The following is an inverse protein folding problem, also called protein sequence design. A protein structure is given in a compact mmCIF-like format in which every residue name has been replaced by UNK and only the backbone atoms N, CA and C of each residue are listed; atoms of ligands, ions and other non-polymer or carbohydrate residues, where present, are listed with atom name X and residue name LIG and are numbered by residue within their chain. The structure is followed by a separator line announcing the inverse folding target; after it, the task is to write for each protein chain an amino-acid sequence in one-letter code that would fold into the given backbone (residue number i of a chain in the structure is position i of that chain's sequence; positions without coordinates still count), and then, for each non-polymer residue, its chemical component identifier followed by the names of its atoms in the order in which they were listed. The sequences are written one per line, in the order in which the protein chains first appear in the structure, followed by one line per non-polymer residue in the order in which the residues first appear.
data_IF_771014288094
#
_entry.id   IF_771014288094
#
_cell.length_a   1.000
_cell.length_b   1.000
_cell.length_c   1.000
_cell.angle_alpha   90.00
_cell.angle_beta   90.00
_cell.angle_gamma   90.00
#
_symmetry.space_group_name_H-M   'P 1'
#
loop_
_entity.id
_entity.type
_entity.pdbx_description
1 polymer ?
#
# COMPACT_ATOMS: atom_id res chain seq x y z
N UNK A 1 12.98 15.44 -63.65
CA UNK A 1 13.37 14.88 -62.87
C UNK A 1 13.19 15.23 -61.23
N UNK A 2 13.21 16.84 -61.12
CA UNK A 2 13.48 17.48 -59.95
C UNK A 2 11.96 16.90 -58.87
N UNK A 3 10.65 17.04 -59.73
CA UNK A 3 9.36 16.80 -59.61
C UNK A 3 8.57 15.32 -58.79
N UNK A 4 9.31 14.49 -59.59
CA UNK A 4 9.20 12.99 -58.97
C UNK A 4 10.07 12.66 -57.89
N UNK A 5 11.34 13.16 -57.62
CA UNK A 5 12.07 13.21 -56.43
C UNK A 5 11.43 14.22 -55.29
N UNK A 6 11.02 14.99 -55.48
CA UNK A 6 9.91 15.56 -54.09
C UNK A 6 8.81 14.87 -53.82
N UNK A 7 8.40 14.32 -54.57
CA UNK A 7 6.95 13.52 -54.07
C UNK A 7 7.73 12.29 -53.35
N UNK A 8 8.42 11.58 -54.23
CA UNK A 8 9.16 10.33 -53.41
C UNK A 8 9.41 10.95 -51.64
N UNK A 9 10.14 11.77 -51.94
CA UNK A 9 10.49 12.94 -50.75
C UNK A 9 9.57 13.02 -49.32
N UNK A 10 8.46 13.44 -50.03
CA UNK A 10 7.24 13.66 -49.21
C UNK A 10 6.26 12.08 -48.79
N UNK A 11 6.10 11.66 -49.71
CA UNK A 11 5.98 10.13 -49.47
C UNK A 11 6.50 9.20 -48.32
N UNK A 12 7.94 9.47 -48.16
CA UNK A 12 8.44 9.08 -47.43
C UNK A 12 8.85 10.07 -46.12
N UNK A 13 8.68 10.80 -46.06
CA UNK A 13 8.24 11.75 -44.65
C UNK A 13 7.08 11.51 -44.31
N UNK A 14 5.65 11.05 -45.08
CA UNK A 14 4.48 10.76 -44.69
C UNK A 14 4.15 9.62 -43.61
N UNK A 15 5.29 8.35 -44.71
CA UNK A 15 5.08 7.06 -44.25
C UNK A 15 6.31 7.01 -42.80
N UNK A 16 7.23 8.07 -42.53
CA UNK A 16 7.95 8.47 -41.41
C UNK A 16 6.95 8.97 -39.85
N UNK A 17 5.90 9.06 -40.20
CA UNK A 17 4.94 9.96 -39.41
C UNK A 17 4.40 8.84 -39.03
N UNK A 18 3.87 8.09 -39.83
CA UNK A 18 3.09 6.72 -39.65
C UNK A 18 3.32 6.52 -38.42
N UNK A 19 5.12 5.82 -38.76
CA UNK A 19 5.97 4.65 -37.44
C UNK A 19 5.64 5.43 -36.59
N UNK A 20 5.92 7.07 -36.14
CA UNK A 20 5.58 7.58 -34.62
C UNK A 20 4.25 7.59 -34.34
N UNK A 21 3.05 7.02 -34.70
CA UNK A 21 2.00 7.17 -34.07
C UNK A 21 1.32 6.26 -33.93
N UNK A 22 2.29 4.70 -33.60
CA UNK A 22 2.04 3.50 -32.81
C UNK A 22 2.76 4.11 -31.07
N UNK A 23 1.68 4.77 -30.97
CA UNK A 23 1.75 4.85 -28.85
C UNK A 23 1.16 3.22 -28.67
N UNK A 24 2.11 2.64 -28.50
CA UNK A 24 1.13 1.19 -27.53
C UNK A 24 0.61 1.78 -26.28
N UNK A 25 -0.56 1.75 -26.74
CA UNK A 25 -1.64 2.09 -25.45
C UNK A 25 -1.99 0.44 -24.61
N UNK A 26 -1.24 0.08 -24.20
CA UNK A 26 -1.32 -0.91 -23.18
C UNK A 26 -2.43 -0.61 -22.58
N UNK A 27 -3.67 -1.72 -23.23
CA UNK A 27 -4.75 -2.14 -22.32
C UNK A 27 -4.50 -2.28 -21.16
N UNK A 28 -4.27 -1.59 -19.91
CA UNK A 28 -4.04 -1.63 -18.78
C UNK A 28 -5.38 -2.52 -18.14
N UNK A 29 -5.35 -3.87 -18.86
CA UNK A 29 -6.41 -4.72 -18.19
C UNK A 29 -6.25 -4.76 -16.36
N UNK A 30 -7.10 -4.62 -15.95
CA UNK A 30 -6.81 -4.02 -14.46
C UNK A 30 -7.49 -5.23 -13.87
N UNK A 31 -7.38 -6.21 -13.44
CA UNK A 31 -7.69 -7.58 -12.83
C UNK A 31 -7.82 -7.51 -11.42
N UNK A 32 -8.43 -6.98 -10.42
CA UNK A 32 -8.20 -6.89 -9.00
C UNK A 32 -7.99 -8.50 -8.57
N UNK A 33 -7.14 -8.87 -7.97
CA UNK A 33 -7.22 -10.11 -6.95
C UNK A 33 -8.30 -9.91 -5.60
N UNK A 34 -8.50 -11.50 -5.56
CA UNK A 34 -9.09 -11.88 -4.46
C UNK A 34 -8.54 -12.23 -3.38
N UNK A 35 -8.11 -11.90 -2.15
CA UNK A 35 -7.12 -13.07 -1.45
C UNK A 35 -8.34 -14.09 -0.98
N UNK A 36 -7.48 -15.65 -0.99
CA UNK A 36 -8.44 -16.58 -0.96
C UNK A 36 -7.21 -17.78 0.19
N UNK A 37 -5.89 -17.13 0.62
CA UNK A 37 -5.69 -17.80 1.15
C UNK A 37 -6.10 -17.97 3.12
N UNK A 38 -4.95 -18.30 3.91
CA UNK A 38 -5.62 -18.81 5.07
C UNK A 38 -6.28 -17.80 5.90
N UNK A 39 -6.65 -17.78 6.98
CA UNK A 39 -8.12 -17.35 7.99
C UNK A 39 -6.91 -16.03 8.60
N UNK A 40 -6.93 -14.90 8.24
CA UNK A 40 -6.60 -13.70 9.04
C UNK A 40 -7.23 -13.05 10.40
N UNK A 41 -6.82 -13.05 11.33
CA UNK A 41 -7.35 -11.93 12.59
C UNK A 41 -6.82 -10.34 12.72
N UNK A 42 -7.15 -9.85 11.78
CA UNK A 42 -6.29 -8.29 12.14
C UNK A 42 -7.05 -7.33 12.51
N UNK A 43 -6.17 -7.16 13.96
CA UNK A 43 -6.67 -5.58 14.78
C UNK A 43 -7.17 -4.48 13.51
N UNK A 44 -8.05 -3.86 13.97
CA UNK A 44 -8.24 -2.49 13.47
C UNK A 44 -8.88 -1.36 14.85
N UNK A 45 -7.74 -0.29 14.33
CA UNK A 45 -8.20 0.95 14.66
C UNK A 45 -8.90 2.13 13.79
N UNK A 46 -10.03 1.85 14.42
CA UNK A 46 -11.03 2.84 13.75
C UNK A 46 -12.00 1.91 12.61
N UNK A 47 -12.28 2.76 11.37
CA UNK A 47 -13.35 2.04 10.44
C UNK A 47 -12.47 0.94 9.77
N UNK A 48 -13.43 -0.32 9.65
CA UNK A 48 -13.11 -1.43 8.95
C UNK A 48 -13.26 -1.30 7.42
N UNK A 49 -12.24 -1.11 6.50
CA UNK A 49 -12.17 -1.32 5.06
C UNK A 49 -13.02 -2.17 4.48
N UNK A 50 -13.68 -1.60 3.58
CA UNK A 50 -14.80 -2.16 2.67
C UNK A 50 -13.86 -3.57 1.51
N UNK A 51 -13.68 -4.50 2.15
CA UNK A 51 -13.05 -6.11 1.35
C UNK A 51 -14.02 -6.70 1.16
N UNK A 52 -13.39 -7.54 -0.12
CA UNK A 52 -14.54 -8.89 -0.88
C UNK A 52 -13.87 -10.41 0.20
N UNK A 53 -13.12 -10.39 1.16
CA UNK A 53 -12.69 -11.57 1.69
C UNK A 53 -13.38 -11.79 2.52
N UNK A 54 -13.78 -13.32 2.70
CA UNK A 54 -14.76 -13.87 3.92
C UNK A 54 -13.82 -14.45 4.96
N UNK A 55 -12.79 -14.87 5.15
CA UNK A 55 -11.59 -15.27 5.58
C UNK A 55 -10.55 -14.31 6.20
N UNK A 56 -10.69 -12.50 6.02
CA UNK A 56 -10.16 -11.73 6.79
C UNK A 56 -11.06 -11.31 7.75
N UNK A 57 -10.70 -11.44 9.07
CA UNK A 57 -11.52 -11.08 10.34
C UNK A 57 -11.42 -9.75 10.91
N UNK A 58 -12.39 -8.68 10.67
CA UNK A 58 -11.09 -7.39 11.58
C UNK A 58 -11.64 -7.64 13.06
N UNK A 59 -10.74 -7.43 14.25
CA UNK A 59 -11.05 -7.68 15.60
C UNK A 59 -10.91 -5.66 15.92
N UNK A 60 -12.03 -5.08 16.39
CA UNK A 60 -11.65 -3.89 16.93
C UNK A 60 -11.03 -3.49 17.85
N UNK A 61 -10.00 -2.59 17.51
CA UNK A 61 -9.12 -2.23 18.77
C UNK A 61 -9.54 -0.69 18.80
N UNK A 62 -9.14 -0.39 19.79
CA UNK A 62 -8.76 1.01 20.20
C UNK A 62 -7.20 2.12 20.55
N UNK A 63 -6.97 2.89 20.23
CA UNK A 63 -5.57 3.56 20.82
C UNK A 63 -4.16 2.94 21.88
N UNK A 64 -5.60 2.52 22.64
CA UNK A 64 -5.20 2.05 24.57
C UNK A 64 -5.20 0.82 24.95
N UNK A 65 -5.67 0.04 23.50
CA UNK A 65 -5.18 -1.62 23.61
C UNK A 65 -3.86 -1.60 22.15
N UNK A 66 -3.44 -0.77 22.01
CA UNK A 66 -2.04 -0.79 21.47
C UNK A 66 -1.03 -0.25 22.08
N UNK A 67 -1.79 0.73 23.42
CA UNK A 67 -0.75 1.00 24.70
C UNK A 67 -0.21 0.22 25.29
N UNK A 68 -1.32 -1.12 25.14
CA UNK A 68 -1.06 -1.82 26.58
C UNK A 68 -0.77 -2.76 25.61
N UNK A 69 -0.23 -3.22 24.90
CA UNK A 69 -0.16 -4.46 24.00
C UNK A 69 -1.27 -5.83 24.20
N UNK A 70 -2.58 -5.00 23.80
CA UNK A 70 -3.66 -6.08 23.69
C UNK A 70 -3.97 -6.49 21.89
N UNK A 71 -2.90 -7.01 21.72
CA UNK A 71 -2.48 -7.95 20.37
C UNK A 71 -1.75 -8.80 19.59
N UNK A 72 -1.20 -9.18 20.39
CA UNK A 72 -0.44 -10.45 20.69
C UNK A 72 -1.02 -11.58 20.23
N UNK A 73 -2.53 -12.12 20.15
CA UNK A 73 -3.03 -13.21 19.65
C UNK A 73 -3.36 -12.99 18.16
N UNK A 74 -2.91 -12.08 17.52
CA UNK A 74 -3.70 -11.39 15.98
C UNK A 74 -2.63 -11.53 15.17
N UNK A 75 -2.66 -11.18 13.71
CA UNK A 75 -1.83 -11.45 12.91
C UNK A 75 -1.46 -10.27 12.21
N UNK A 76 -1.63 -8.93 12.43
CA UNK A 76 -1.39 -7.61 12.11
C UNK A 76 -2.09 -6.64 13.04
N UNK A 77 -1.97 -5.47 13.44
CA UNK A 77 -2.68 -4.57 13.45
C UNK A 77 -2.87 -3.70 12.20
N UNK A 78 -4.16 -3.12 12.02
CA UNK A 78 -3.85 -2.07 11.04
C UNK A 78 -4.56 -0.76 11.75
N UNK A 79 -3.91 0.39 11.30
CA UNK A 79 -4.68 1.73 11.82
C UNK A 79 -4.72 2.68 10.71
N UNK A 80 -6.41 3.22 10.99
CA UNK A 80 -7.26 3.96 9.75
C UNK A 80 -6.56 5.70 9.87
N UNK A 81 -6.85 5.67 8.66
CA UNK A 81 -6.14 7.40 8.47
C UNK A 81 -6.52 8.32 9.93
N UNK A 82 -7.98 8.12 10.55
CA UNK A 82 -8.50 9.09 10.85
C UNK A 82 -7.69 9.19 12.65
N UNK A 83 -6.83 8.02 12.68
CA UNK A 83 -5.76 8.06 14.14
C UNK A 83 -4.62 7.94 13.84
N UNK A 84 -3.89 8.44 12.62
CA UNK A 84 -2.78 8.57 12.32
C UNK A 84 -2.00 9.63 13.04
N UNK A 85 -2.79 10.71 13.49
CA UNK A 85 -1.85 11.53 13.88
C UNK A 85 -1.61 10.93 15.30
N UNK A 86 -2.28 10.44 16.27
CA UNK A 86 -2.91 9.78 17.39
C UNK A 86 -1.68 8.77 17.52
N UNK A 87 -1.83 7.82 16.26
CA UNK A 87 -0.48 6.86 16.81
C UNK A 87 0.63 6.86 16.41
N UNK A 88 1.33 8.43 16.28
CA UNK A 88 2.72 8.92 15.78
C UNK A 88 3.12 9.54 17.16
N UNK A 89 2.24 9.49 18.28
CA UNK A 89 2.22 10.11 19.42
C UNK A 89 3.73 9.43 20.17
N UNK A 90 4.74 9.82 20.61
CA UNK A 90 5.99 9.65 21.01
C UNK A 90 5.78 8.02 21.98
N UNK A 91 4.53 7.71 22.68
CA UNK A 91 4.06 6.49 23.62
C UNK A 91 4.37 5.33 22.82
N UNK A 92 3.47 5.33 21.69
CA UNK A 92 3.60 4.29 20.65
C UNK A 92 4.21 3.69 19.78
N UNK A 93 5.63 4.19 19.92
CA UNK A 93 6.80 4.32 18.70
C UNK A 93 7.35 2.83 19.38
N UNK A 94 7.52 2.96 20.54
CA UNK A 94 7.85 1.26 21.00
C UNK A 94 6.87 0.20 20.87
N UNK A 95 6.02 0.73 21.15
CA UNK A 95 4.64 -0.77 20.50
C UNK A 95 5.27 -1.20 19.44
N UNK A 96 5.60 -0.02 18.94
CA UNK A 96 5.75 -0.54 16.98
C UNK A 96 7.24 -1.06 16.74
N UNK A 97 8.53 -0.87 17.64
CA UNK A 97 9.38 -1.22 17.26
C UNK A 97 9.81 -2.73 17.95
N UNK A 98 9.02 -2.65 19.01
CA UNK A 98 9.17 -3.85 20.10
C UNK A 98 7.93 -5.26 19.66
N UNK A 99 7.44 -4.71 18.50
CA UNK A 99 6.22 -5.36 18.64
C UNK A 99 6.29 -7.08 17.81
N UNK A 100 5.64 -8.54 18.62
CA UNK A 100 5.85 -9.05 17.16
C UNK A 100 5.25 -9.80 16.18
N UNK A 101 4.34 -8.82 16.09
CA UNK A 101 3.20 -8.74 14.47
C UNK A 101 3.76 -7.36 13.66
N UNK A 102 3.44 -7.16 12.58
CA UNK A 102 3.07 -5.91 11.54
C UNK A 102 2.12 -5.10 12.09
N UNK A 103 2.15 -3.81 11.65
CA UNK A 103 1.53 -2.86 11.96
C UNK A 103 1.39 -2.02 10.61
N UNK A 104 0.06 -1.95 10.11
CA UNK A 104 -0.05 -1.46 8.90
C UNK A 104 -0.65 -0.23 9.28
N UNK A 105 0.01 1.20 8.58
CA UNK A 105 -0.84 2.37 8.34
C UNK A 105 -1.59 3.16 7.21
N UNK A 106 -2.98 3.02 7.07
CA UNK A 106 -3.40 3.12 6.23
C UNK A 106 -3.80 4.59 5.54
N UNK A 107 -3.61 4.69 4.19
CA UNK A 107 -3.54 5.78 3.73
C UNK A 107 -3.05 6.93 4.37
N UNK A 108 -1.86 6.77 4.81
CA UNK A 108 -0.99 7.73 5.17
C UNK A 108 -0.34 8.51 4.77
N UNK A 109 -0.37 9.95 4.70
CA UNK A 109 0.39 11.08 3.60
C UNK A 109 1.87 11.16 4.10
N UNK A 110 2.16 10.70 5.24
CA UNK A 110 3.51 10.69 6.20
C UNK A 110 4.65 9.72 5.67
N UNK A 111 5.85 9.59 6.10
CA UNK A 111 6.88 8.51 5.75
C UNK A 111 6.73 7.71 7.05
N UNK A 112 6.82 6.43 7.25
CA UNK A 112 6.67 5.43 8.04
C UNK A 112 7.82 6.29 9.42
N UNK A 113 8.94 7.04 9.23
CA UNK A 113 9.56 7.64 10.49
C UNK A 113 8.69 8.72 11.68
N UNK A 114 7.23 8.96 11.06
CA UNK A 114 6.22 9.85 11.84
C UNK A 114 5.75 8.47 12.78
N UNK A 115 5.85 7.38 12.82
CA UNK A 115 5.27 6.81 13.86
C UNK A 115 6.43 5.66 14.94
N UNK A 116 7.07 5.61 14.35
CA UNK A 116 8.63 4.97 15.30
C UNK A 116 9.66 5.96 15.59
N UNK A 117 10.09 7.25 14.88
CA UNK A 117 10.82 8.18 15.56
C UNK A 117 10.47 9.04 17.05
N UNK A 118 10.23 8.81 18.07
CA UNK A 118 9.83 9.57 19.11
C UNK A 118 10.10 11.22 19.10
N UNK A 119 10.94 11.71 17.90
CA UNK A 119 11.69 12.99 18.47
C UNK A 119 10.31 13.71 16.86
N UNK A 120 9.83 13.43 16.43
CA UNK A 120 8.98 13.50 15.03
C UNK A 120 7.43 13.51 15.04
N UNK A 121 6.82 14.21 15.36
CA UNK A 121 5.06 14.04 15.37
C UNK A 121 4.93 13.97 13.71
N UNK A 122 3.56 13.57 13.94
CA UNK A 122 2.56 13.51 12.70
C UNK A 122 2.96 14.60 11.37
N UNK A 123 2.39 15.55 11.83
CA UNK A 123 2.19 17.01 11.49
C UNK A 123 3.31 17.37 11.03
N UNK A 124 4.57 17.19 11.43
CA UNK A 124 6.28 17.55 11.16
C UNK A 124 6.89 16.65 10.09
N UNK A 125 6.33 15.47 10.49
CA UNK A 125 6.88 14.35 9.34
C UNK A 125 7.39 14.91 7.93
N UNK A 126 7.89 14.43 7.41
CA UNK A 126 8.05 14.65 5.62
C UNK A 126 7.45 13.98 5.33
N UNK A 127 6.44 14.53 3.69
CA UNK A 127 5.70 13.82 3.38
C UNK A 127 6.06 12.73 1.75
N UNK A 128 5.28 11.40 2.61
CA UNK A 128 5.72 10.22 1.94
C UNK A 128 5.61 10.56 -0.08
N UNK A 129 6.52 10.39 -0.23
CA UNK A 129 6.64 9.83 -1.87
C UNK A 129 6.54 8.67 -2.67
N UNK A 130 6.19 8.18 -1.69
CA UNK A 130 6.25 6.17 -2.54
C UNK A 130 5.04 6.09 -2.92
N UNK A 131 3.57 7.00 -2.60
CA UNK A 131 2.54 6.71 -3.19
C UNK A 131 1.45 5.64 -2.50
N UNK A 132 2.37 5.12 -1.78
CA UNK A 132 1.69 3.84 -0.84
C UNK A 132 0.68 4.07 -0.18
N UNK A 133 -0.78 3.75 -0.56
CA UNK A 133 -1.96 3.42 0.41
C UNK A 133 -1.98 2.61 1.77
N UNK A 134 -1.04 1.24 1.99
CA UNK A 134 -1.17 0.77 2.60
C UNK A 134 0.56 0.69 3.28
N UNK A 135 0.54 1.36 4.40
CA UNK A 135 2.65 1.53 4.65
C UNK A 135 2.42 0.50 6.04
N UNK A 136 3.55 -0.57 6.08
CA UNK A 136 3.74 -1.52 6.70
C UNK A 136 4.64 -1.30 7.53
N UNK A 137 4.91 -1.66 8.74
CA UNK A 137 6.63 -1.47 9.40
C UNK A 137 6.22 -3.37 10.68
N UNK A 138 7.50 -3.46 10.68
CA UNK A 138 8.03 -4.68 11.31
C UNK A 138 9.39 -4.81 11.44
N UNK A 139 10.15 -4.59 12.89
CA UNK A 139 11.24 -5.20 13.17
C UNK A 139 12.14 -4.11 12.15
N UNK A 140 12.43 -3.53 11.86
CA UNK A 140 12.93 -2.41 10.97
C UNK A 140 12.96 -2.38 9.37
N UNK A 141 11.96 -3.28 9.11
CA UNK A 141 11.25 -3.18 7.56
C UNK A 141 10.35 -2.69 7.32
N UNK A 142 10.22 -1.40 6.76
CA UNK A 142 8.89 -0.85 6.20
C UNK A 142 8.93 -1.69 5.08
N UNK A 143 7.66 -2.05 4.48
CA UNK A 143 6.69 -2.39 3.53
C UNK A 143 5.66 -1.08 2.91
N UNK A 144 5.43 -1.13 1.59
CA UNK A 144 4.06 -0.36 1.51
C UNK A 144 3.88 -0.74 0.04
N UNK A 145 2.44 -1.13 -0.10
CA UNK A 145 1.65 -0.89 -1.31
C UNK A 145 0.91 0.30 -1.42
N UNK A 146 1.09 0.21 -3.02
CA UNK A 146 0.31 1.35 -4.03
C UNK A 146 -0.71 0.74 -4.35
N UNK A 147 -2.05 1.55 -4.29
CA UNK A 147 -2.92 1.55 -5.19
C UNK A 147 -2.29 1.73 -7.00
N UNK A 148 -3.45 0.74 -7.80
CA UNK A 148 -3.45 0.03 -8.96
C UNK A 148 -3.35 1.98 -9.76
N UNK A 149 -2.07 1.70 -11.00
CA UNK A 149 -2.15 2.92 -11.28
C UNK A 149 -2.22 4.74 -10.19
N UNK A 150 -2.05 4.72 -9.01
CA UNK A 150 -2.41 5.63 -8.21
C UNK A 150 -3.82 6.10 -8.24
N UNK A 151 -4.81 5.26 -8.46
CA UNK A 151 -6.08 5.44 -8.43
C UNK A 151 -6.88 5.13 -7.38
N UNK A 152 -7.82 5.72 -7.12
CA UNK A 152 -8.35 5.76 -5.45
C UNK A 152 -10.00 5.67 -5.84
N UNK A 153 -9.96 4.81 -5.49
CA UNK A 153 -11.54 3.83 -6.25
C UNK A 153 -11.68 2.52 -4.91
N UNK A 154 -12.66 2.19 -5.12
CA UNK A 154 -13.36 0.98 -4.00
C UNK A 154 -11.91 -0.61 -5.01
N UNK A 155 -12.01 -0.46 -5.80
CA UNK A 155 -11.24 -2.02 -6.90
C UNK A 155 -10.33 -1.92 -6.40
N UNK A 156 -9.27 -0.62 -6.48
CA UNK A 156 -8.00 -0.52 -6.20
C UNK A 156 -7.59 -0.55 -4.85
N UNK A 157 -8.82 -0.19 -3.76
CA UNK A 157 -8.01 -0.54 -2.83
C UNK A 157 -8.15 -1.97 -1.96
N UNK A 158 -9.43 -2.16 -2.62
CA UNK A 158 -9.77 -3.87 -2.56
C UNK A 158 -8.65 -4.45 -3.09
N UNK A 159 -8.10 -4.33 -4.16
CA UNK A 159 -7.06 -5.22 -4.81
C UNK A 159 -5.44 -4.93 -3.62
N UNK A 160 -5.60 -3.70 -3.22
CA UNK A 160 -4.21 -3.05 -2.15
C UNK A 160 -4.19 -4.00 -1.13
N UNK A 161 -5.39 -4.07 -0.50
CA UNK A 161 -5.87 -5.16 0.45
C UNK A 161 -5.83 -6.56 0.55
N UNK A 162 -5.99 -6.93 -0.38
CA UNK A 162 -5.60 -8.53 -0.96
C UNK A 162 -4.13 -9.04 -1.23
N UNK A 163 -3.42 -8.00 -1.95
CA UNK A 163 -2.34 -7.96 -2.28
C UNK A 163 -1.35 -8.01 -0.70
N UNK A 164 -1.75 -7.07 0.22
CA UNK A 164 -1.51 -6.88 1.79
C UNK A 164 -1.81 -8.27 2.63
N UNK A 165 -2.82 -9.17 2.75
CA UNK A 165 -3.31 -10.45 3.20
C UNK A 165 -2.75 -11.43 2.66
N UNK A 166 -2.07 -11.04 1.23
CA UNK A 166 -0.67 -12.20 0.99
C UNK A 166 0.55 -11.91 1.87
N UNK A 167 0.81 -10.76 1.58
CA UNK A 167 2.38 -10.55 2.27
C UNK A 167 2.34 -11.26 3.84
N UNK A 168 0.84 -10.85 4.39
CA UNK A 168 0.48 -11.08 5.88
C UNK A 168 0.59 -12.74 6.21
N UNK A 169 -0.43 -13.38 5.02
CA UNK A 169 -0.26 -15.02 5.37
C UNK A 169 1.33 -15.39 4.77
N UNK A 170 2.07 -14.80 4.13
CA UNK A 170 3.40 -15.08 4.20
C UNK A 170 4.72 -15.16 5.44
N UNK A 171 4.14 -14.16 5.85
CA UNK A 171 4.99 -13.45 7.17
C UNK A 171 4.47 -14.36 7.99
N UNK A 172 3.16 -14.99 8.23
CA UNK A 172 2.67 -16.03 9.25
C UNK A 172 3.97 -17.62 9.12
N UNK A 173 4.26 -17.74 7.77
CA UNK A 173 4.67 -19.04 7.71
C UNK A 173 6.53 -19.08 7.58
N UNK A 174 6.85 -17.79 7.16
CA UNK A 174 8.65 -17.46 7.29
C UNK A 174 9.05 -16.40 8.13
N UNK A 175 7.89 -15.98 8.87
CA UNK A 175 8.71 -14.79 9.64
C UNK A 175 9.64 -13.58 9.25
N UNK A 176 9.02 -13.37 8.15
CA UNK A 176 9.83 -12.50 7.21
C UNK A 176 8.96 -11.80 6.05
N UNK A 177 9.07 -10.45 6.14
CA UNK A 177 8.56 -9.94 5.38
C UNK A 177 8.78 -9.87 3.83
N UNK A 178 7.89 -10.62 2.91
CA UNK A 178 8.31 -10.47 1.76
C UNK A 178 7.12 -9.88 0.39
N UNK A 179 7.95 -9.15 -0.16
CA UNK A 179 7.32 -7.93 -1.50
C UNK A 179 7.13 -9.15 -2.47
N UNK A 180 5.96 -9.25 -3.79
CA UNK A 180 5.98 -9.55 -4.64
C UNK A 180 6.33 -8.90 -5.93
#
# INVERSE_FOLDING_TARGET
MGEIMKRFRFTFIILLLFVLLTSCSKEDNFNPIIYSGNDLKIGIVGEKPKIKEKNVLFIPLTMEDISSSNFDNLDSVFINKKYLSEAAKAEYANVYLESPIPFVFIDSDKVYMAYIDKGISYENAHKSKSGDYLIGFYKDNYFGLSLYNNIKNEETIQDSYARMFNILEKFQSTGEILLE
#
